data_IF_187452646196
#
_entry.id   IF_187452646196
#
_cell.length_a   1.000
_cell.length_b   1.000
_cell.length_c   1.000
_cell.angle_alpha   90.00
_cell.angle_beta   90.00
_cell.angle_gamma   90.00
#
_symmetry.space_group_name_H-M   'P 1'
#
loop_
_entity.id
_entity.type
_entity.pdbx_description
1 polymer ?
#
# COMPACT_ATOMS: atom_id res chain seq x y z
N UNK A 1 -14.03 -2.22 13.82
CA UNK A 1 -14.34 -3.46 12.87
C UNK A 1 -15.60 -3.27 12.23
N UNK A 2 -15.86 -3.14 10.94
CA UNK A 2 -16.93 -2.65 10.01
C UNK A 2 -18.05 -3.93 9.80
N UNK A 3 -18.66 -4.23 10.42
CA UNK A 3 -19.67 -5.21 9.92
C UNK A 3 -19.80 -4.84 8.29
N UNK A 4 -20.09 -4.82 7.30
CA UNK A 4 -20.18 -4.87 5.75
C UNK A 4 -21.49 -5.54 5.44
N UNK A 5 -22.05 -6.83 5.70
CA UNK A 5 -23.35 -7.56 5.98
C UNK A 5 -24.43 -6.73 6.93
N UNK A 6 -24.01 -6.00 7.67
CA UNK A 6 -25.24 -4.91 7.99
C UNK A 6 -24.96 -3.77 6.95
N UNK A 7 -24.10 -3.14 7.09
CA UNK A 7 -24.03 -1.55 6.10
C UNK A 7 -22.93 -2.26 5.18
N UNK A 8 -23.87 -1.31 3.94
CA UNK A 8 -23.50 -1.63 2.67
C UNK A 8 -22.31 -0.37 2.29
N UNK A 9 -20.98 -1.19 2.65
CA UNK A 9 -19.75 -0.60 2.49
C UNK A 9 -18.91 -0.12 1.22
N UNK A 10 -19.53 -0.94 0.47
CA UNK A 10 -19.55 -0.38 -1.01
C UNK A 10 -20.28 0.88 -1.93
N UNK A 11 -21.10 1.34 -0.93
CA UNK A 11 -21.96 2.77 -1.17
C UNK A 11 -21.37 3.68 0.27
N UNK A 12 -21.00 3.30 1.44
CA UNK A 12 -20.34 4.33 2.39
C UNK A 12 -19.17 4.00 2.80
N UNK A 13 -18.19 4.55 2.08
CA UNK A 13 -16.49 4.35 1.99
C UNK A 13 -16.36 5.13 3.57
N UNK A 14 -17.21 6.04 4.03
CA UNK A 14 -16.85 7.28 5.07
C UNK A 14 -16.43 5.93 6.25
N UNK A 15 -17.45 4.84 6.28
CA UNK A 15 -17.48 3.67 7.69
C UNK A 15 -16.08 3.40 7.64
N UNK A 16 -15.73 2.67 6.47
CA UNK A 16 -14.73 1.78 6.61
C UNK A 16 -13.42 3.03 6.46
N UNK A 17 -13.12 4.30 5.89
CA UNK A 17 -12.02 4.93 6.31
C UNK A 17 -12.10 5.62 7.84
N UNK A 18 -13.44 6.13 8.15
CA UNK A 18 -12.91 5.73 9.67
C UNK A 18 -12.32 4.86 10.51
N UNK A 19 -12.34 3.74 10.02
CA UNK A 19 -12.02 2.68 11.37
C UNK A 19 -9.92 2.74 10.93
N UNK A 20 -10.10 2.60 9.48
CA UNK A 20 -8.43 2.92 8.71
C UNK A 20 -7.94 3.54 9.25
N UNK A 21 -8.41 5.13 9.54
CA UNK A 21 -7.48 5.83 9.87
C UNK A 21 -7.05 5.69 11.56
N UNK A 22 -8.19 4.75 12.66
CA UNK A 22 -8.15 4.69 13.73
C UNK A 22 -6.69 3.58 13.65
N UNK A 23 -6.44 2.38 12.64
CA UNK A 23 -6.02 1.17 12.80
C UNK A 23 -4.44 1.80 12.45
N UNK A 24 -3.40 0.61 12.97
CA UNK A 24 -2.21 0.55 13.19
C UNK A 24 -2.18 -0.37 11.74
N UNK A 25 -2.92 -1.15 11.78
CA UNK A 25 -2.63 -2.16 10.79
C UNK A 25 -3.75 -2.54 9.75
N UNK A 26 -3.71 -2.74 8.47
CA UNK A 26 -4.81 -3.53 7.95
C UNK A 26 -4.28 -4.80 7.22
N UNK A 27 -5.21 -5.77 7.45
CA UNK A 27 -4.92 -6.77 6.98
C UNK A 27 -5.96 -6.95 5.41
N UNK A 28 -4.37 -7.27 4.31
CA UNK A 28 -4.79 -7.08 2.92
C UNK A 28 -4.70 -8.61 2.49
N UNK A 29 -5.69 -9.67 3.06
CA UNK A 29 -5.64 -11.05 2.35
C UNK A 29 -5.46 -11.11 0.87
N UNK A 30 -5.30 -12.73 0.23
CA UNK A 30 -5.17 -13.01 -1.09
C UNK A 30 -6.80 -13.06 -1.53
N UNK A 31 -7.07 -12.21 -3.24
CA UNK A 31 -8.08 -12.74 -3.68
C UNK A 31 -8.21 -13.08 -4.71
N UNK A 32 -9.26 -12.91 -5.77
CA UNK A 32 -9.33 -13.12 -7.15
C UNK A 32 -8.04 -12.22 -7.93
N UNK A 33 -8.24 -11.02 -7.85
CA UNK A 33 -6.88 -10.47 -8.56
C UNK A 33 -5.77 -10.68 -7.63
N UNK A 34 -4.30 -10.24 -8.03
CA UNK A 34 -3.43 -9.76 -7.33
C UNK A 34 -3.51 -8.13 -7.09
N UNK A 35 -4.46 -7.85 -6.99
CA UNK A 35 -4.48 -5.57 -7.09
C UNK A 35 -5.92 -5.80 -6.19
N UNK A 36 -6.05 -4.76 -5.15
CA UNK A 36 -6.95 -4.36 -4.64
C UNK A 36 -6.41 -3.06 -4.21
N UNK A 37 -8.07 -2.46 -4.27
CA UNK A 37 -7.94 -0.70 -3.87
C UNK A 37 -8.26 -1.20 -2.73
N UNK A 38 -8.46 -1.60 -1.57
CA UNK A 38 -7.80 -1.73 -0.09
C UNK A 38 -6.72 -1.09 0.62
N UNK A 39 -6.06 -2.02 -0.82
CA UNK A 39 -4.16 -1.84 -0.23
C UNK A 39 -4.11 -0.05 -0.42
N UNK A 40 -4.22 0.47 -1.36
CA UNK A 40 -4.43 2.30 -1.60
C UNK A 40 -5.70 3.02 -0.32
N UNK A 41 -6.32 3.00 -0.23
CA UNK A 41 -7.13 2.80 0.77
C UNK A 41 -6.97 3.03 2.50
N UNK A 42 -5.87 1.50 2.86
CA UNK A 42 -4.94 1.75 3.98
C UNK A 42 -3.92 2.46 3.60
N UNK A 43 -3.08 2.57 2.83
CA UNK A 43 -1.50 3.63 2.74
C UNK A 43 -2.38 4.96 2.74
N UNK A 44 -3.48 5.12 2.18
CA UNK A 44 -3.62 6.75 2.24
C UNK A 44 -4.77 7.20 3.37
N UNK A 45 -4.74 6.23 4.25
CA UNK A 45 -5.24 6.54 5.76
C UNK A 45 -4.13 6.04 6.34
N UNK A 46 -3.05 6.03 6.34
CA UNK A 46 -1.89 5.70 7.18
C UNK A 46 -1.82 4.84 7.75
N UNK A 47 -2.78 3.74 7.84
CA UNK A 47 -2.74 2.54 8.36
C UNK A 47 -1.93 1.13 7.34
N UNK A 48 -0.67 0.55 7.84
CA UNK A 48 0.19 0.04 7.31
C UNK A 48 -0.56 -1.57 7.06
N UNK A 49 -0.13 -1.63 5.83
CA UNK A 49 -0.81 -2.55 4.91
C UNK A 49 0.00 -4.41 5.35
N UNK A 50 -0.64 -5.36 6.21
CA UNK A 50 -0.33 -6.41 6.23
C UNK A 50 -0.90 -7.68 5.18
N UNK A 51 0.38 -7.78 4.33
CA UNK A 51 0.27 -8.33 3.05
C UNK A 51 0.42 -10.37 3.40
N UNK A 52 -0.34 -11.05 2.39
CA UNK A 52 0.00 -12.47 3.31
C UNK A 52 0.32 -13.23 1.68
N UNK A 53 0.37 -12.86 0.66
CA UNK A 53 0.96 -12.76 -0.66
C UNK A 53 2.17 -11.85 -1.43
N UNK A 54 3.09 -12.17 -1.81
CA UNK A 54 4.21 -11.40 -2.37
C UNK A 54 3.31 -10.77 -3.93
N UNK A 55 2.65 -11.46 -4.65
CA UNK A 55 2.08 -11.05 -5.77
C UNK A 55 0.92 -10.15 -5.67
N UNK A 56 0.86 -9.95 -4.39
CA UNK A 56 -0.11 -8.84 -3.82
C UNK A 56 -0.08 -7.85 -3.53
N UNK A 57 1.41 -7.55 -3.20
CA UNK A 57 2.11 -6.29 -2.41
C UNK A 57 3.32 -5.95 -3.14
N UNK A 58 4.07 -6.73 -4.16
CA UNK A 58 5.48 -6.02 -4.24
C UNK A 58 6.17 -6.48 -5.69
N UNK A 59 5.31 -6.95 -6.30
CA UNK A 59 5.57 -7.52 -8.02
C UNK A 59 4.59 -5.77 -8.26
N UNK A 60 3.57 -5.33 -8.18
CA UNK A 60 2.48 -4.39 -8.75
C UNK A 60 3.15 -2.95 -8.38
N UNK A 61 3.10 -2.17 -9.07
CA UNK A 61 3.02 -0.69 -8.49
C UNK A 61 4.75 -0.75 -8.43
N UNK A 62 5.71 -1.16 -8.97
CA UNK A 62 7.12 -0.88 -8.35
C UNK A 62 7.37 0.27 -8.51
N UNK A 63 6.42 1.79 -9.44
CA UNK A 63 6.94 2.84 -9.29
C UNK A 63 6.99 3.62 -8.99
N UNK A 64 5.91 2.96 -7.63
CA UNK A 64 5.22 4.09 -7.10
C UNK A 64 5.24 3.57 -5.49
N UNK A 65 5.46 2.56 -5.33
CA UNK A 65 5.81 1.82 -4.16
C UNK A 65 7.46 2.03 -3.73
N UNK A 66 7.56 2.55 -2.59
CA UNK A 66 9.28 1.92 -1.79
C UNK A 66 10.02 0.41 -2.52
N UNK A 67 11.01 0.63 -2.35
CA UNK A 67 11.89 -1.19 -3.08
C UNK A 67 12.23 -1.92 -2.25
N UNK A 68 12.03 -1.27 -0.35
CA UNK A 68 12.15 -1.72 0.58
C UNK A 68 10.61 -2.12 1.16
N UNK A 69 10.20 -3.18 1.16
CA UNK A 69 8.51 -3.45 1.65
C UNK A 69 8.49 -3.69 3.29
N UNK A 70 9.67 -3.55 3.88
CA UNK A 70 9.69 -3.74 5.38
C UNK A 70 9.71 -2.13 5.82
N UNK A 71 9.70 -1.06 5.00
CA UNK A 71 9.55 0.19 5.91
C UNK A 71 8.29 0.80 5.69
N UNK A 72 7.51 -0.09 4.48
CA UNK A 72 5.81 0.54 4.61
C UNK A 72 4.37 -0.60 5.08
N UNK A 73 5.42 -1.73 4.98
CA UNK A 73 4.42 -2.94 5.05
C UNK A 73 4.81 -3.98 5.99
N UNK A 74 3.64 -4.98 6.24
CA UNK A 74 4.31 -6.06 7.29
C UNK A 74 3.85 -7.65 6.00
N UNK A 75 4.64 -8.40 5.87
CA UNK A 75 4.29 -9.51 5.65
C UNK A 75 4.29 -10.46 6.30
N UNK A 76 3.01 -11.74 6.27
CA UNK A 76 3.00 -12.59 6.75
C UNK A 76 2.59 -14.25 5.55
N UNK A 77 3.17 -14.81 5.50
CA UNK A 77 2.86 -16.08 4.55
C UNK A 77 2.01 -16.45 4.71
N UNK A 78 1.23 -16.81 3.98
CA UNK A 78 -0.26 -17.32 4.10
C UNK A 78 0.42 -19.39 4.74
N UNK A 79 0.78 -19.79 4.41
CA UNK A 79 1.30 -20.81 4.44
C UNK A 79 1.90 -21.55 5.95
N UNK A 80 2.37 -20.35 6.55
CA UNK A 80 2.54 -20.30 8.18
C UNK A 80 1.10 -20.47 9.14
N UNK A 81 0.08 -19.99 8.07
CA UNK A 81 -1.32 -19.89 9.33
C UNK A 81 -1.82 -21.36 8.53
N UNK A 82 -2.06 -21.58 7.68
CA UNK A 82 -2.72 -22.97 7.18
C UNK A 82 -2.11 -24.28 7.97
N UNK A 83 -1.12 -24.55 7.33
CA UNK A 83 -0.13 -25.58 7.36
C UNK A 83 0.42 -25.58 9.07
N UNK A 84 0.52 -25.28 9.89
CA UNK A 84 1.78 -25.49 10.78
C UNK A 84 1.13 -26.04 12.11
N UNK A 85 1.80 -26.97 12.82
CA UNK A 85 1.34 -27.57 13.69
C UNK A 85 0.87 -26.57 15.08
N UNK A 86 0.99 -25.57 14.94
CA UNK A 86 1.13 -24.36 16.04
C UNK A 86 0.89 -23.26 15.08
N UNK A 87 -0.56 -22.61 14.58
CA UNK A 87 -0.87 -21.66 13.42
C UNK A 87 -0.54 -21.13 14.36
N UNK A 88 0.56 -19.91 13.50
CA UNK A 88 0.81 -18.72 13.97
C UNK A 88 -0.46 -17.68 13.88
N UNK A 89 -0.55 -17.42 15.24
CA UNK A 89 -1.82 -15.90 15.20
C UNK A 89 -0.92 -14.55 14.25
N UNK A 90 -2.11 -14.03 14.17
CA UNK A 90 -1.63 -12.69 13.39
C UNK A 90 -1.40 -11.60 14.27
N UNK A 91 -1.86 -11.76 15.72
CA UNK A 91 -1.99 -10.94 16.97
C UNK A 91 -0.73 -10.93 17.33
N UNK A 92 0.00 -12.02 17.23
CA UNK A 92 1.19 -12.21 18.03
C UNK A 92 2.54 -11.34 17.30
N UNK A 93 2.66 -11.88 15.78
CA UNK A 93 3.10 -11.07 15.01
C UNK A 93 3.12 -9.20 15.31
N UNK A 94 1.60 -8.92 14.91
CA UNK A 94 1.36 -7.47 14.84
C UNK A 94 1.74 -6.59 16.38
N UNK A 95 1.53 -7.47 17.51
CA UNK A 95 1.75 -6.88 18.61
C UNK A 95 3.62 -6.56 19.04
N UNK A 96 4.24 -7.55 18.00
CA UNK A 96 5.91 -7.87 18.39
C UNK A 96 6.00 -6.01 17.53
N UNK A 97 5.87 -5.06 17.02
CA UNK A 97 5.91 -4.73 16.46
C UNK A 97 5.86 -3.19 17.62
N UNK A 98 6.71 -2.66 17.81
CA UNK A 98 6.79 -1.36 18.80
C UNK A 98 5.91 -0.06 18.34
N UNK A 99 5.82 0.59 19.09
CA UNK A 99 5.11 1.81 18.46
C UNK A 99 5.83 2.87 17.99
N UNK A 100 7.64 2.68 18.08
CA UNK A 100 8.49 3.55 17.29
C UNK A 100 8.36 3.04 15.87
N UNK A 101 8.36 1.75 15.60
CA UNK A 101 8.45 1.14 14.34
C UNK A 101 7.25 1.60 13.93
N UNK A 102 5.96 1.65 14.08
CA UNK A 102 4.51 2.09 13.84
C UNK A 102 4.83 3.41 13.12
N UNK A 103 5.47 4.22 14.01
CA UNK A 103 5.58 5.18 13.75
C UNK A 103 6.49 5.66 12.26
N UNK A 104 7.85 5.07 12.14
CA UNK A 104 8.12 5.23 11.59
C UNK A 104 7.83 4.44 10.32
N UNK A 105 7.18 3.33 9.87
CA UNK A 105 6.40 3.14 8.55
C UNK A 105 5.26 3.64 8.30
N UNK A 106 4.70 4.48 9.35
CA UNK A 106 3.67 5.48 8.85
C UNK A 106 4.76 6.78 8.04
N UNK A 107 5.68 7.22 9.27
CA UNK A 107 6.12 8.28 7.98
C UNK A 107 6.84 8.04 6.86
N UNK A 108 7.06 6.92 6.85
CA UNK A 108 7.56 6.24 5.01
C UNK A 108 5.61 6.65 4.27
N UNK A 109 5.15 6.24 4.84
CA UNK A 109 3.76 5.89 3.77
C UNK A 109 3.68 7.84 3.59
N UNK A 110 3.62 8.51 5.11
CA UNK A 110 3.06 10.13 4.37
C UNK A 110 4.41 10.15 3.60
N UNK A 111 5.44 9.96 3.24
CA UNK A 111 6.46 10.18 2.66
C UNK A 111 6.49 9.99 1.01
N UNK A 112 5.24 9.01 0.42
CA UNK A 112 5.13 8.02 -0.48
C UNK A 112 3.67 8.83 -1.10
N UNK A 113 3.11 9.20 -0.37
CA UNK A 113 1.31 9.65 -0.21
C UNK A 113 1.40 10.50 -1.63
N UNK A 114 2.48 11.10 -2.75
CA UNK A 114 2.00 11.89 -3.70
C UNK A 114 1.93 10.67 -4.59
N UNK A 115 3.18 9.51 -4.53
CA UNK A 115 3.13 8.50 -5.47
C UNK A 115 2.05 8.13 -5.40
N UNK A 116 0.74 7.87 -4.71
CA UNK A 116 -0.34 6.93 -4.78
C UNK A 116 -1.44 7.85 -5.09
N UNK A 117 -1.12 9.42 -5.26
CA UNK A 117 -2.60 10.21 -5.63
C UNK A 117 -2.27 11.16 -7.08
N UNK A 118 -3.49 11.54 -7.32
CA UNK A 118 -3.50 11.73 -8.73
C UNK A 118 -4.41 13.42 -8.04
N UNK A 119 -3.10 14.22 -7.92
CA UNK A 119 -3.15 15.85 -7.71
C UNK A 119 -1.85 16.51 -8.31
N UNK A 120 -2.63 17.51 -8.16
CA UNK A 120 -2.00 18.41 -8.40
C UNK A 120 -0.99 19.66 -7.17
N UNK A 121 0.29 19.10 -7.05
CA UNK A 121 0.24 19.48 -5.32
C UNK A 121 1.13 21.04 -5.90
N UNK A 122 1.83 21.11 -7.25
CA UNK A 122 2.64 22.01 -7.87
C UNK A 122 1.87 23.79 -7.88
N UNK A 123 0.71 23.41 -7.99
CA UNK A 123 -0.13 24.78 -7.36
C UNK A 123 -0.52 24.82 -6.13
N UNK A 124 -1.02 23.78 -4.95
CA UNK A 124 -0.54 24.26 -3.68
C UNK A 124 0.71 24.69 -2.67
N UNK A 125 -0.04 24.69 -1.56
CA UNK A 125 1.21 25.06 -0.17
C UNK A 125 2.76 23.90 0.02
N UNK A 126 2.23 22.94 -0.57
CA UNK A 126 3.52 21.89 -0.78
C UNK A 126 3.91 21.76 -1.93
N UNK A 127 3.91 22.19 -3.24
CA UNK A 127 4.43 21.82 -4.37
C UNK A 127 5.97 22.21 -4.79
N UNK A 128 6.65 22.46 -3.96
CA UNK A 128 8.01 22.70 -3.84
C UNK A 128 8.37 21.04 -3.13
N UNK A 129 7.68 20.77 -2.25
CA UNK A 129 8.01 19.19 -1.39
C UNK A 129 7.93 18.43 -2.18
N UNK A 130 6.81 18.22 -3.23
CA UNK A 130 6.12 17.31 -4.01
C UNK A 130 5.55 17.63 -5.49
N UNK A 131 6.97 18.04 -5.78
CA UNK A 131 6.88 17.99 -7.66
C UNK A 131 5.85 16.79 -8.41
N UNK A 132 5.71 15.82 -8.25
CA UNK A 132 5.55 14.74 -8.82
C UNK A 132 4.47 13.92 -7.81
N UNK A 133 2.94 13.90 -9.00
CA UNK A 133 1.93 13.14 -8.46
C UNK A 133 2.17 11.53 -9.14
N UNK A 134 1.17 10.65 -8.82
CA UNK A 134 0.93 9.23 -9.09
C UNK A 134 1.02 9.26 -10.87
N UNK A 135 0.28 10.30 -11.38
CA UNK A 135 0.39 10.61 -12.76
C UNK A 135 1.17 10.46 -13.62
N UNK A 136 2.41 11.50 -12.72
CA UNK A 136 3.85 12.32 -13.76
C UNK A 136 4.52 10.82 -13.58
N UNK A 137 4.28 10.08 -12.70
CA UNK A 137 5.41 9.13 -11.90
C UNK A 137 4.94 7.71 -13.09
N UNK A 138 3.50 7.40 -13.59
CA UNK A 138 2.92 7.02 -14.57
C UNK A 138 3.82 7.06 -15.76
N UNK A 139 4.30 8.20 -16.49
CA UNK A 139 3.90 8.50 -17.47
C UNK A 139 5.85 8.64 -17.86
N UNK A 140 6.48 9.01 -16.88
CA UNK A 140 7.53 8.66 -16.85
C UNK A 140 8.16 7.21 -16.74
N UNK A 141 7.79 6.46 -16.14
CA UNK A 141 7.63 5.27 -16.17
C UNK A 141 7.75 4.47 -17.06
N UNK A 142 6.12 4.73 -17.86
CA UNK A 142 6.15 4.24 -19.30
C UNK A 142 7.17 4.48 -20.68
N UNK A 143 7.56 6.23 -20.58
CA UNK A 143 8.26 6.91 -21.27
C UNK A 143 9.85 6.21 -21.01
N UNK A 144 9.90 5.61 -19.99
CA UNK A 144 11.92 5.11 -19.51
C UNK A 144 11.96 3.55 -20.09
N UNK A 145 10.50 2.97 -20.14
CA UNK A 145 10.49 1.58 -20.47
C UNK A 145 10.15 1.76 -22.48
N UNK A 146 9.42 2.05 -22.74
CA UNK A 146 9.46 2.51 -24.19
C UNK A 146 11.04 2.30 -24.81
N UNK A 147 11.64 4.05 -24.02
CA UNK A 147 12.82 4.12 -24.59
C UNK A 147 13.97 2.88 -23.93
N UNK A 148 14.04 2.15 -22.75
CA UNK A 148 15.12 1.09 -22.70
C UNK A 148 15.08 -0.13 -23.87
N UNK A 149 13.30 -0.15 -24.23
CA UNK A 149 13.37 -1.36 -25.49
C UNK A 149 13.91 -1.58 -26.73
N UNK A 150 14.23 -2.37 -27.31
CA UNK A 150 15.46 -2.34 -28.35
C UNK A 150 15.41 -1.89 -29.65
N UNK A 151 13.82 -1.95 -29.92
CA UNK A 151 13.18 -1.34 -30.80
C UNK A 151 13.38 0.50 -31.00
N UNK A 152 13.70 1.09 -29.79
CA UNK A 152 14.57 2.78 -30.57
C UNK A 152 15.46 2.94 -30.23
N UNK A 153 16.76 1.97 -29.75
CA UNK A 153 17.71 1.81 -29.90
C UNK A 153 18.81 1.84 -31.18
N UNK A 154 17.56 1.22 -31.87
CA UNK A 154 18.70 1.49 -33.29
C UNK A 154 17.72 2.41 -34.64
N UNK A 155 17.06 3.26 -34.25
CA UNK A 155 17.09 4.31 -34.78
C UNK A 155 18.31 5.56 -34.48
#
# INVERSE_FOLDING_TARGET
MVNCAMLKCSHRPEAVMTELLKANFCLQPSGDSPTRRSTFDALIAGCIPVFFRRDSAYEQYTWHLPSDPETYSVFIAEERMVNSRKALKIEDVLSSYSQEKIRKMREKIVEIMPSLLYMNFAEKDGGEIFPRDAFDLSIEGMLRKVMSSRFWNRL
#
